data_IF_235133424974
#
_entry.id   IF_235133424974
#
_cell.length_a   1.000
_cell.length_b   1.000
_cell.length_c   1.000
_cell.angle_alpha   90.00
_cell.angle_beta   90.00
_cell.angle_gamma   90.00
#
_symmetry.space_group_name_H-M   'P 1'
#
loop_
_entity.id
_entity.type
_entity.pdbx_description
1 polymer ?
#
# COMPACT_ATOMS: atom_id res chain seq x y z
N UNK A 1 -5.87 -26.81 -11.17
CA UNK A 1 -4.99 -26.46 -9.85
C UNK A 1 -4.36 -25.58 -9.95
N UNK A 2 -4.12 -23.88 -9.67
CA UNK A 2 -2.79 -23.33 -9.12
C UNK A 2 -1.55 -23.68 -8.43
N UNK A 3 -0.64 -23.00 -9.31
CA UNK A 3 0.67 -24.20 -8.71
C UNK A 3 1.39 -22.93 -7.75
N UNK A 4 2.01 -23.65 -6.90
CA UNK A 4 3.28 -22.93 -6.12
C UNK A 4 3.86 -21.77 -6.67
N UNK A 5 4.10 -22.18 -8.02
CA UNK A 5 4.76 -20.84 -8.34
C UNK A 5 4.25 -19.61 -8.97
N UNK A 6 2.61 -19.96 -8.96
CA UNK A 6 2.01 -18.58 -9.23
C UNK A 6 1.59 -17.58 -8.14
N UNK A 7 1.51 -18.27 -6.80
CA UNK A 7 1.57 -17.64 -5.55
C UNK A 7 2.87 -16.93 -5.49
N UNK A 8 4.30 -17.59 -6.03
CA UNK A 8 5.80 -16.63 -5.70
C UNK A 8 5.31 -15.25 -6.41
N UNK A 9 4.44 -15.67 -8.05
CA UNK A 9 4.48 -14.39 -8.57
C UNK A 9 3.69 -13.41 -7.83
N UNK A 10 2.75 -13.55 -7.38
CA UNK A 10 2.22 -12.73 -6.81
C UNK A 10 2.30 -12.33 -5.66
N UNK A 11 3.37 -12.71 -4.58
CA UNK A 11 3.76 -12.51 -3.35
C UNK A 11 5.01 -11.94 -3.70
N UNK A 12 5.64 -11.91 -5.05
CA UNK A 12 6.61 -11.20 -5.92
C UNK A 12 5.97 -9.50 -6.00
N UNK A 13 4.99 -9.36 -6.60
CA UNK A 13 4.30 -8.77 -6.93
C UNK A 13 4.12 -7.34 -5.75
N UNK A 14 3.39 -8.14 -4.91
CA UNK A 14 2.90 -7.55 -3.55
C UNK A 14 4.12 -6.46 -2.71
N UNK A 15 5.30 -7.48 -2.97
CA UNK A 15 6.19 -7.08 -2.25
C UNK A 15 7.05 -5.77 -3.14
N UNK A 16 7.30 -5.84 -4.59
CA UNK A 16 8.09 -5.40 -5.05
C UNK A 16 6.90 -3.73 -4.78
N UNK A 17 5.99 -4.17 -4.96
CA UNK A 17 4.64 -2.73 -4.68
C UNK A 17 5.35 -1.74 -3.52
N UNK A 18 5.03 -2.54 -2.32
CA UNK A 18 5.94 -2.13 -1.38
C UNK A 18 6.99 -1.98 -1.05
N UNK A 19 8.06 -2.15 -2.00
CA UNK A 19 9.19 -1.67 -1.83
C UNK A 19 9.57 -0.35 -2.96
N UNK A 20 8.59 -0.15 -4.05
CA UNK A 20 8.36 0.93 -4.32
C UNK A 20 7.75 2.06 -3.58
N UNK A 21 6.68 1.80 -2.86
CA UNK A 21 6.41 2.54 -2.18
C UNK A 21 7.14 3.30 -0.83
N UNK A 22 8.38 2.61 -0.36
CA UNK A 22 9.14 3.04 0.11
C UNK A 22 10.12 3.84 -0.35
N UNK A 23 10.84 3.24 -1.41
CA UNK A 23 11.03 3.80 -2.90
C UNK A 23 10.68 5.52 -2.95
N UNK A 24 9.65 5.52 -3.33
CA UNK A 24 8.90 6.91 -3.54
C UNK A 24 8.28 7.52 -2.21
N UNK A 25 8.51 7.23 -0.67
CA UNK A 25 8.25 7.70 -0.21
C UNK A 25 9.59 8.30 0.45
N UNK A 26 11.18 7.92 0.73
CA UNK A 26 12.22 7.83 0.74
C UNK A 26 12.30 9.32 -0.35
N UNK A 27 12.02 9.09 -1.65
CA UNK A 27 11.98 9.67 -2.47
C UNK A 27 11.41 11.38 -2.37
N UNK A 28 10.39 11.53 -1.84
CA UNK A 28 9.29 12.76 -1.48
C UNK A 28 9.62 13.31 0.10
N UNK A 29 10.20 12.54 0.90
CA UNK A 29 10.96 12.99 1.62
C UNK A 29 12.05 13.74 1.56
N UNK A 30 13.16 13.64 0.33
CA UNK A 30 14.19 14.28 0.10
C UNK A 30 14.01 15.10 -1.35
N UNK A 31 12.84 15.46 -1.65
CA UNK A 31 12.71 16.35 -3.05
C UNK A 31 11.62 17.44 -2.71
N UNK A 32 10.25 17.38 -1.66
CA UNK A 32 9.33 18.09 -1.14
C UNK A 32 10.34 18.73 0.00
N UNK A 33 10.05 20.18 0.04
CA UNK A 33 10.36 21.13 1.23
C UNK A 33 9.07 20.98 2.20
N UNK A 34 8.89 21.01 3.52
CA UNK A 34 8.14 20.71 4.57
C UNK A 34 7.11 21.32 4.40
N UNK A 35 5.66 20.74 4.22
CA UNK A 35 4.30 21.58 3.53
C UNK A 35 3.40 20.54 3.24
N UNK A 36 2.42 20.88 3.14
CA UNK A 36 0.96 20.41 2.75
C UNK A 36 1.00 19.27 1.54
N UNK A 37 1.91 19.34 0.69
CA UNK A 37 1.76 19.07 -0.66
C UNK A 37 3.12 17.54 -0.34
N UNK A 38 3.56 17.57 0.59
CA UNK A 38 4.99 16.59 1.08
C UNK A 38 3.55 15.31 1.55
N UNK A 39 3.31 15.77 2.54
CA UNK A 39 1.80 15.05 3.52
C UNK A 39 0.34 14.66 2.45
N UNK A 40 0.40 15.41 1.23
CA UNK A 40 -0.37 14.84 0.48
C UNK A 40 -0.17 13.84 -0.14
N UNK A 41 1.41 13.93 -0.73
CA UNK A 41 2.06 13.26 -1.50
C UNK A 41 1.82 11.44 -0.75
N UNK A 42 2.32 11.88 0.46
CA UNK A 42 2.75 10.88 1.03
C UNK A 42 1.17 9.89 1.56
N UNK A 43 0.21 10.94 1.53
CA UNK A 43 -1.33 9.85 1.58
C UNK A 43 -1.42 9.09 0.46
N UNK A 44 -1.29 9.78 -0.67
CA UNK A 44 -1.14 9.31 -2.03
C UNK A 44 -0.52 7.65 -2.37
N UNK A 45 1.11 8.00 -1.93
CA UNK A 45 1.65 7.00 -2.19
C UNK A 45 1.16 5.65 -0.81
N UNK A 46 0.61 6.38 0.06
CA UNK A 46 0.26 5.07 0.88
C UNK A 46 -1.07 4.49 0.16
N UNK A 47 -2.17 5.22 -0.28
CA UNK A 47 -3.33 4.62 -0.78
C UNK A 47 -2.64 3.92 -2.57
N UNK A 48 -1.69 4.24 -2.78
CA UNK A 48 -1.40 3.22 -4.08
C UNK A 48 -0.52 2.26 -3.85
N UNK A 49 0.38 1.84 -2.42
CA UNK A 49 0.62 0.99 -2.21
C UNK A 49 -0.49 -0.22 -1.89
N UNK A 50 -1.32 0.06 -1.08
CA UNK A 50 -2.79 -0.22 -0.73
C UNK A 50 -3.62 -0.72 -1.38
N UNK A 51 -3.61 -0.12 -2.80
CA UNK A 51 -4.62 -0.34 -3.86
C UNK A 51 -3.93 -2.01 -4.24
N UNK A 52 -2.70 -1.55 -5.08
CA UNK A 52 -1.74 -2.43 -5.84
C UNK A 52 -1.13 -3.83 -5.10
N UNK A 53 -1.13 -3.74 -3.52
CA UNK A 53 -1.14 -5.20 -2.86
C UNK A 53 -2.63 -5.57 -3.05
N UNK A 54 -3.90 -4.96 -2.75
CA UNK A 54 -5.28 -5.07 -2.78
C UNK A 54 -5.51 -5.97 -4.05
N UNK A 55 -5.26 -5.23 -5.34
CA UNK A 55 -5.45 -5.89 -6.62
C UNK A 55 -4.93 -7.31 -6.90
N UNK A 56 -3.49 -7.64 -5.94
CA UNK A 56 -2.95 -8.63 -6.33
C UNK A 56 -3.28 -9.54 -5.22
N UNK A 57 -3.91 -9.61 -4.23
CA UNK A 57 -4.50 -9.82 -3.19
C UNK A 57 -6.35 -10.99 -3.87
N UNK A 58 -6.70 -9.87 -4.70
CA UNK A 58 -7.82 -10.27 -5.34
C UNK A 58 -7.97 -11.87 -5.80
N UNK A 59 -7.04 -11.85 -6.92
CA UNK A 59 -5.90 -12.07 -7.94
C UNK A 59 -5.60 -14.14 -7.01
N UNK A 60 -4.68 -13.68 -5.34
CA UNK A 60 -5.12 -14.84 -4.70
C UNK A 60 -5.91 -15.44 -4.47
N UNK A 61 -7.62 -14.43 -3.66
CA UNK A 61 -8.12 -15.17 -3.35
C UNK A 61 -9.03 -15.77 -4.60
N UNK A 62 -9.31 -15.52 -5.26
CA UNK A 62 -9.78 -15.73 -6.69
C UNK A 62 -8.98 -17.76 -7.49
N UNK A 63 -7.96 -17.49 -7.06
CA UNK A 63 -6.82 -18.89 -7.28
C UNK A 63 -7.31 -19.69 -6.39
N UNK A 64 -6.39 -19.62 -5.12
CA UNK A 64 -6.04 -19.98 -4.15
C UNK A 64 -6.83 -19.77 -3.22
N UNK A 65 -8.08 -19.47 -3.01
CA UNK A 65 -9.07 -19.23 -1.60
C UNK A 65 -9.05 -18.38 -0.75
N UNK A 66 -9.84 -18.24 0.48
CA UNK A 66 -10.38 -17.17 1.20
C UNK A 66 -9.01 -17.09 2.38
N UNK A 67 -8.69 -18.85 2.85
CA UNK A 67 -7.38 -18.94 3.91
C UNK A 67 -6.15 -18.59 2.92
N UNK A 68 -5.94 -18.48 2.01
CA UNK A 68 -4.46 -17.64 1.37
C UNK A 68 -4.74 -16.53 1.51
N UNK A 69 -5.64 -16.10 1.40
CA UNK A 69 -6.09 -14.40 1.21
C UNK A 69 -5.59 -14.25 2.87
N UNK A 70 -6.67 -14.48 3.50
CA UNK A 70 -6.50 -14.12 5.01
C UNK A 70 -5.18 -14.11 5.88
N UNK A 71 -4.36 -14.99 5.31
CA UNK A 71 -2.44 -14.59 5.40
C UNK A 71 -1.70 -13.81 5.09
N UNK A 72 -2.08 -13.62 3.87
CA UNK A 72 -1.13 -12.66 3.05
C UNK A 72 -1.96 -10.92 3.74
N UNK A 73 -2.65 -10.84 3.75
CA UNK A 73 -3.86 -9.52 4.38
C UNK A 73 -3.10 -9.25 5.96
N UNK A 74 -3.58 -10.22 6.40
CA UNK A 74 -3.28 -10.08 8.07
C UNK A 74 -1.04 -9.54 8.08
N UNK A 75 -0.58 -10.71 7.64
CA UNK A 75 0.62 -9.73 7.40
C UNK A 75 0.63 -8.44 6.43
N UNK A 76 0.37 -8.25 5.76
CA UNK A 76 0.29 -6.84 4.94
C UNK A 76 -0.31 -5.88 6.11
N UNK A 77 -1.65 -5.83 6.94
CA UNK A 77 -2.17 -5.55 8.21
C UNK A 77 -1.16 -4.51 8.83
N UNK A 78 -0.20 -5.87 9.69
CA UNK A 78 1.06 -5.92 10.30
C UNK A 78 2.17 -4.53 9.22
N UNK A 79 2.36 -5.11 8.22
CA UNK A 79 3.61 -4.33 7.57
C UNK A 79 2.90 -3.17 7.33
N UNK A 80 1.96 -2.63 7.08
CA UNK A 80 1.17 -1.17 6.75
C UNK A 80 1.31 -0.56 8.30
N UNK A 81 0.45 -1.10 9.10
CA UNK A 81 0.46 -0.40 10.70
C UNK A 81 2.03 -0.17 11.14
N UNK A 82 3.25 -0.69 10.29
CA UNK A 82 4.38 -0.53 11.15
C UNK A 82 5.09 0.83 10.04
N UNK A 83 4.70 0.39 8.94
CA UNK A 83 5.33 1.17 8.06
C UNK A 83 4.94 2.64 7.39
N UNK A 84 3.32 2.70 7.87
CA UNK A 84 2.73 4.04 7.74
C UNK A 84 2.27 4.83 8.18
N UNK A 85 1.90 3.68 9.76
CA UNK A 85 1.46 4.21 11.01
C UNK A 85 0.40 5.05 11.26
N UNK A 86 0.33 6.48 11.26
CA UNK A 86 -1.17 7.22 11.44
C UNK A 86 -1.41 7.82 9.99
N UNK A 87 -0.98 6.94 8.79
CA UNK A 87 -1.48 7.50 6.94
C UNK A 87 -2.70 6.84 7.17
N UNK A 88 -3.88 7.54 6.48
CA UNK A 88 -4.98 6.94 6.24
C UNK A 88 -5.25 6.25 4.86
N UNK A 89 -4.46 6.64 4.00
CA UNK A 89 -4.15 5.79 2.26
C UNK A 89 -5.61 6.90 1.87
N UNK A 90 -6.16 8.06 2.69
CA UNK A 90 -7.12 9.16 1.71
C UNK A 90 -6.29 10.73 1.51
N UNK A 91 -5.67 11.18 0.65
CA UNK A 91 -4.94 12.05 0.31
C UNK A 91 -6.25 13.37 -0.17
N UNK A 92 -7.11 12.90 0.48
CA UNK A 92 -8.55 13.67 -0.07
C UNK A 92 -8.80 14.28 1.26
N UNK A 93 -8.89 13.48 2.57
CA UNK A 93 -8.56 13.82 3.63
C UNK A 93 -7.75 15.29 4.23
N UNK A 94 -6.47 15.44 3.97
CA UNK A 94 -6.30 16.76 4.36
C UNK A 94 -6.48 17.56 3.29
N UNK A 95 -6.97 17.50 1.97
CA UNK A 95 -7.79 18.45 1.43
C UNK A 95 -9.11 19.01 1.60
N UNK A 96 -10.11 18.21 2.44
CA UNK A 96 -11.02 18.61 3.17
C UNK A 96 -10.68 19.33 4.27
N UNK A 97 -9.45 18.69 5.48
CA UNK A 97 -9.06 19.95 6.18
C UNK A 97 -8.78 21.48 6.42
N UNK A 98 -8.32 21.29 5.28
CA UNK A 98 -7.60 23.13 4.61
C UNK A 98 -8.82 23.73 4.44
N UNK A 99 -9.91 22.87 3.69
CA UNK A 99 -11.35 23.38 3.62
C UNK A 99 -11.88 23.59 4.33
N UNK A 100 -12.26 22.84 5.38
CA UNK A 100 -13.11 23.11 6.98
C UNK A 100 -12.35 24.01 7.98
N UNK A 101 -11.16 24.34 8.03
CA UNK A 101 -10.09 25.18 8.32
C UNK A 101 -9.81 24.70 9.83
#
# INVERSE_FOLDING_TARGET
MATIEQLGYSAFFIALTCIFAIVARRLNERMSKDGLVKDLIFEAIAAAELCGCCFELIIVADNFGVATYAVFLFTLTIWWGRTWGSATACPYTYMEQIVEG
#
